data_IF_342688590157
#
_entry.id   IF_342688590157
#
_cell.length_a   1.000
_cell.length_b   1.000
_cell.length_c   1.000
_cell.angle_alpha   90.00
_cell.angle_beta   90.00
_cell.angle_gamma   90.00
#
_symmetry.space_group_name_H-M   'P 1'
#
loop_
_entity.id
_entity.type
_entity.pdbx_description
1 polymer ?
#
# COMPACT_ATOMS: atom_id res chain seq x y z
N UNK A 1 -15.90 3.40 -6.22
CA UNK A 1 -15.25 2.54 -4.45
C UNK A 1 -15.93 3.53 -3.50
N UNK A 2 -16.11 2.63 -2.30
CA UNK A 2 -17.12 3.55 -1.45
C UNK A 2 -15.92 3.88 -0.22
N UNK A 3 -15.34 4.50 -0.66
CA UNK A 3 -13.99 5.44 0.28
C UNK A 3 -13.73 5.27 1.71
N UNK A 4 -14.64 5.28 2.73
CA UNK A 4 -15.34 5.05 3.88
C UNK A 4 -15.02 3.92 4.11
N UNK A 5 -15.08 2.60 3.65
CA UNK A 5 -14.35 1.38 3.97
C UNK A 5 -12.95 1.28 3.71
N UNK A 6 -12.07 1.83 3.48
CA UNK A 6 -10.89 1.78 2.77
C UNK A 6 -10.34 2.48 4.32
N UNK A 7 -9.44 1.72 4.72
CA UNK A 7 -8.47 2.21 6.05
C UNK A 7 -7.28 1.58 6.27
N UNK A 8 -5.70 2.19 6.28
CA UNK A 8 -4.70 2.27 7.15
C UNK A 8 -4.04 2.80 7.75
N UNK A 9 -3.45 2.56 8.42
CA UNK A 9 -2.26 3.24 9.26
C UNK A 9 -0.76 2.99 9.03
N UNK A 10 -0.03 3.89 9.45
CA UNK A 10 1.63 2.93 9.74
C UNK A 10 2.03 2.34 10.79
N UNK A 11 0.27 2.31 11.68
CA UNK A 11 1.00 1.73 13.85
C UNK A 11 -0.22 0.43 13.84
N UNK A 12 -0.07 0.20 14.75
CA UNK A 12 -0.53 -0.78 15.46
C UNK A 12 -0.86 -2.07 14.58
N UNK A 13 -2.02 -2.35 14.51
CA UNK A 13 -2.36 -3.94 13.87
C UNK A 13 -2.18 -3.84 12.30
N UNK A 14 -1.56 -2.71 11.97
CA UNK A 14 -1.71 -2.37 10.10
C UNK A 14 -0.75 -2.25 9.70
N UNK A 15 0.72 -1.96 10.48
CA UNK A 15 1.66 -1.92 10.29
C UNK A 15 2.96 -1.96 11.25
N UNK A 16 3.29 -3.29 11.20
CA UNK A 16 4.26 -3.41 12.20
C UNK A 16 5.35 -4.57 11.76
N UNK A 17 6.22 -4.85 12.69
CA UNK A 17 7.51 -5.25 12.48
C UNK A 17 7.14 -6.69 13.53
N UNK A 18 7.38 -7.68 12.56
CA UNK A 18 7.22 -9.21 12.77
C UNK A 18 8.31 -9.51 13.66
N UNK A 19 9.27 -9.51 12.96
CA UNK A 19 10.60 -9.92 13.56
C UNK A 19 11.51 -8.81 12.91
N UNK A 20 12.92 -9.08 13.21
CA UNK A 20 14.18 -8.34 12.86
C UNK A 20 14.22 -7.85 11.09
N UNK A 21 13.55 -8.41 10.40
CA UNK A 21 13.19 -8.29 8.45
C UNK A 21 12.40 -8.06 8.28
N UNK A 22 11.41 -8.92 8.53
CA UNK A 22 9.69 -8.87 8.41
C UNK A 22 8.75 -7.75 8.62
N UNK A 23 8.24 -6.63 7.76
CA UNK A 23 7.40 -5.65 8.41
C UNK A 23 5.92 -6.17 7.67
N UNK A 24 4.94 -6.34 8.76
CA UNK A 24 3.86 -6.46 8.02
C UNK A 24 2.76 -5.49 7.75
N UNK A 25 2.17 -5.29 6.64
CA UNK A 25 1.42 -4.31 6.42
C UNK A 25 0.29 -5.16 6.54
N UNK A 26 -1.07 -4.29 6.61
CA UNK A 26 -2.40 -4.79 6.48
C UNK A 26 -3.47 -3.74 6.07
N UNK A 27 -4.11 -3.63 5.31
CA UNK A 27 -5.07 -2.64 4.52
C UNK A 27 -6.65 -3.18 5.11
N UNK A 28 -7.02 -2.66 5.57
CA UNK A 28 -9.21 -2.70 5.75
C UNK A 28 -9.64 -1.92 3.98
N UNK A 29 -10.64 -3.17 3.34
CA UNK A 29 -11.05 -2.16 2.87
C UNK A 29 -12.98 -2.74 2.41
N UNK A 30 -13.55 -2.49 1.96
CA UNK A 30 -14.81 -2.82 1.38
C UNK A 30 -14.90 -4.23 0.62
N UNK A 31 -16.00 -4.30 0.39
CA UNK A 31 -16.11 -6.15 -0.77
C UNK A 31 -16.45 -5.33 -2.41
N UNK A 32 -16.32 -4.40 -2.86
CA UNK A 32 -16.03 -3.26 -4.16
C UNK A 32 -14.91 -3.55 -4.64
N UNK A 33 -13.58 -3.79 -3.72
CA UNK A 33 -11.93 -4.00 -3.73
C UNK A 33 -12.33 -5.20 -4.15
N UNK A 34 -11.18 -5.44 -5.57
CA UNK A 34 -11.27 -7.15 -5.81
C UNK A 34 -9.64 -7.35 -5.79
N UNK A 35 -8.91 -6.42 -6.34
CA UNK A 35 -7.46 -6.95 -6.22
C UNK A 35 -6.54 -5.40 -5.36
N UNK A 36 -5.29 -5.81 -4.84
CA UNK A 36 -4.94 -4.91 -4.02
C UNK A 36 -3.35 -4.84 -4.82
N UNK A 37 -2.79 -3.90 -4.81
CA UNK A 37 -1.62 -4.56 -4.82
C UNK A 37 -0.81 -3.08 -4.21
N UNK A 38 0.06 -3.37 -3.57
CA UNK A 38 1.26 -2.20 -2.96
C UNK A 38 2.66 -2.36 -3.90
N UNK A 39 2.76 -1.02 -4.22
CA UNK A 39 4.16 -0.91 -4.51
C UNK A 39 4.75 -0.12 -3.47
N UNK A 40 6.05 -0.51 -3.11
CA UNK A 40 7.08 -0.63 -1.89
C UNK A 40 8.43 -0.61 -2.55
N UNK A 41 8.98 0.25 -1.64
CA UNK A 41 10.99 0.49 -1.85
C UNK A 41 11.54 0.98 -0.65
N UNK A 42 12.80 1.48 -1.21
CA UNK A 42 13.18 2.64 0.39
C UNK A 42 13.37 3.87 -0.74
N UNK A 43 12.98 4.42 0.68
CA UNK A 43 12.36 6.37 0.55
C UNK A 43 13.84 6.80 -0.50
N UNK A 44 14.60 6.20 -0.42
CA UNK A 44 15.90 7.26 -0.90
C UNK A 44 16.61 6.26 -1.95
N UNK A 45 15.85 5.74 -2.68
CA UNK A 45 16.29 4.40 -3.92
C UNK A 45 16.30 5.62 -5.59
N UNK A 46 15.83 6.80 -5.12
CA UNK A 46 15.89 7.89 -6.09
C UNK A 46 17.15 8.90 -5.75
N UNK A 47 18.15 8.84 -4.68
CA UNK A 47 19.14 9.42 -4.30
C UNK A 47 18.15 10.15 -3.34
N UNK A 48 18.96 11.49 -2.53
CA UNK A 48 19.35 11.78 -1.20
C UNK A 48 19.28 13.89 -1.42
N UNK A 49 19.70 14.04 -2.85
CA UNK A 49 20.33 15.27 -3.02
C UNK A 49 19.45 16.09 -4.05
N UNK A 50 17.83 15.44 -4.28
CA UNK A 50 16.96 16.44 -4.51
C UNK A 50 16.93 16.92 -6.19
N UNK A 51 17.59 15.80 -6.96
CA UNK A 51 17.51 15.74 -8.26
C UNK A 51 15.85 15.58 -8.67
N UNK A 52 15.68 15.84 -10.11
CA UNK A 52 14.21 15.35 -10.80
C UNK A 52 14.27 13.87 -10.73
N UNK A 53 14.51 12.50 -10.29
CA UNK A 53 14.39 11.79 -9.78
C UNK A 53 13.55 11.19 -9.26
N UNK A 54 12.53 10.19 -9.91
CA UNK A 54 11.21 10.11 -9.70
C UNK A 54 11.46 8.61 -8.70
N UNK A 55 10.90 8.79 -7.36
CA UNK A 55 10.60 7.71 -6.77
C UNK A 55 10.01 5.97 -7.57
N UNK A 56 10.68 5.02 -7.53
CA UNK A 56 10.36 3.95 -8.92
C UNK A 56 10.52 2.66 -7.09
N UNK A 57 9.52 2.00 -6.98
CA UNK A 57 9.06 1.56 -6.09
C UNK A 57 8.70 0.00 -7.02
N UNK A 58 8.63 -1.45 -6.33
CA UNK A 58 8.46 -2.78 -6.82
C UNK A 58 6.84 -2.78 -6.42
N UNK A 59 6.36 -3.20 -7.50
CA UNK A 59 4.63 -3.50 -7.59
C UNK A 59 4.46 -5.25 -6.83
N UNK A 60 3.69 -5.62 -6.41
CA UNK A 60 3.41 -6.57 -5.65
C UNK A 60 1.84 -6.70 -5.36
N UNK A 61 1.36 -8.11 -5.92
CA UNK A 61 -0.13 -8.58 -5.09
C UNK A 61 0.07 -8.83 -4.27
N UNK A 62 -1.23 -7.99 -3.51
CA UNK A 62 -1.42 -8.56 -1.57
C UNK A 62 -2.61 -9.99 -1.99
N UNK A 63 -1.57 -10.70 -1.58
CA UNK A 63 -2.56 -12.27 -1.61
C UNK A 63 -3.24 -13.01 -0.77
N UNK A 64 -2.79 -12.33 0.23
CA UNK A 64 -3.47 -12.43 1.44
C UNK A 64 -4.57 -11.64 1.81
N UNK A 65 -5.86 -12.53 2.35
CA UNK A 65 -7.16 -11.56 2.20
C UNK A 65 -7.76 -12.23 3.25
N UNK A 66 -8.43 -11.89 4.30
CA UNK A 66 -9.35 -11.98 5.70
C UNK A 66 -10.40 -11.70 5.05
N UNK A 67 -11.88 -12.37 5.64
CA UNK A 67 -13.08 -11.82 5.43
C UNK A 67 -13.58 -11.85 6.67
N UNK A 68 -14.26 -10.91 6.80
CA UNK A 68 -14.86 -9.89 8.23
C UNK A 68 -16.13 -9.54 7.58
N UNK A 69 -16.94 -9.82 8.52
CA UNK A 69 -18.31 -9.57 8.30
C UNK A 69 -18.73 -8.66 7.16
N UNK A 70 -18.06 -6.68 7.37
CA UNK A 70 -18.38 -6.10 6.70
C UNK A 70 -17.17 -5.62 5.97
N UNK A 71 -16.31 -6.50 6.16
CA UNK A 71 -14.71 -5.97 5.20
C UNK A 71 -14.10 -7.05 4.94
N UNK A 72 -13.00 -6.86 4.17
CA UNK A 72 -11.77 -7.51 3.75
C UNK A 72 -11.04 -7.07 4.43
N UNK A 73 -9.74 -7.82 5.18
CA UNK A 73 -8.74 -7.52 5.29
C UNK A 73 -7.68 -7.99 4.53
N UNK A 74 -6.75 -7.12 3.49
CA UNK A 74 -5.52 -7.58 3.15
C UNK A 74 -4.40 -7.52 4.09
N UNK A 75 -3.38 -8.45 3.91
CA UNK A 75 -2.33 -8.49 4.31
C UNK A 75 -1.13 -9.05 3.62
N UNK A 76 0.51 -8.69 3.85
CA UNK A 76 1.52 -8.77 3.36
C UNK A 76 2.64 -8.57 4.16
N UNK A 77 2.92 -9.49 3.99
CA UNK A 77 4.24 -9.49 4.53
C UNK A 77 6.16 -9.02 3.50
N UNK A 78 6.52 -7.63 3.74
CA UNK A 78 7.39 -7.35 3.07
C UNK A 78 9.00 -7.76 3.49
N UNK A 79 10.01 -7.53 3.13
CA UNK A 79 11.21 -7.55 3.47
C UNK A 79 11.76 -6.60 3.22
N UNK A 80 12.06 -5.41 4.16
CA UNK A 80 12.82 -4.49 3.30
C UNK A 80 14.20 -3.76 3.69
N UNK A 81 15.06 -4.39 2.81
CA UNK A 81 16.50 -4.88 2.70
C UNK A 81 17.07 -3.23 3.70
N UNK A 82 16.80 -2.51 3.73
CA UNK A 82 17.27 -1.48 4.89
C UNK A 82 16.54 -0.60 5.77
N UNK A 83 15.48 -1.95 6.43
CA UNK A 83 14.76 -1.27 7.47
C UNK A 83 13.67 -0.26 6.89
N UNK A 84 14.13 0.70 5.77
CA UNK A 84 13.23 1.61 5.88
C UNK A 84 12.39 1.17 4.34
N UNK A 85 11.09 1.34 4.86
CA UNK A 85 9.53 1.21 3.30
C UNK A 85 9.01 2.41 3.23
N UNK A 86 8.93 3.13 2.07
CA UNK A 86 7.68 3.97 1.38
C UNK A 86 6.97 2.99 0.94
N UNK A 87 5.60 3.19 0.59
CA UNK A 87 4.99 2.33 0.01
C UNK A 87 3.25 3.29 -0.63
N UNK A 88 2.99 2.70 -1.06
CA UNK A 88 1.23 3.23 -1.51
C UNK A 88 0.26 1.78 -2.06
N UNK A 89 -0.95 2.11 -1.94
CA UNK A 89 -1.87 0.91 -2.33
C UNK A 89 -2.19 1.92 -4.07
N UNK A 90 -2.54 -0.14 -4.51
CA UNK A 90 -3.31 0.08 -5.48
C UNK A 90 -4.21 -0.42 -5.87
N UNK A 91 -5.94 -0.11 -5.75
CA UNK A 91 -7.09 -0.71 -5.53
C UNK A 91 -7.60 -0.84 -6.41
N UNK A 92 -8.43 -2.22 -7.34
CA UNK A 92 -8.73 -2.09 -8.40
C UNK A 92 -10.33 -2.80 -8.30
N UNK A 93 -10.91 -2.28 -8.29
CA UNK A 93 -12.10 -2.52 -8.68
C UNK A 93 -12.93 -3.26 -9.55
N UNK A 94 -14.29 -3.30 -10.13
CA UNK A 94 -14.49 -3.75 -11.52
C UNK A 94 -14.51 -2.77 -12.47
N UNK A 95 -14.34 -2.23 -12.34
CA UNK A 95 -14.66 -0.61 -12.98
C UNK A 95 -13.60 0.37 -12.88
N UNK A 96 -12.90 0.72 -12.20
CA UNK A 96 -12.26 1.97 -11.37
C UNK A 96 -10.70 1.23 -10.90
N UNK A 97 -9.75 2.01 -11.11
CA UNK A 97 -8.41 1.85 -10.20
C UNK A 97 -7.71 3.20 -9.10
N UNK A 98 -7.84 2.94 -8.50
CA UNK A 98 -7.32 4.14 -7.35
C UNK A 98 -5.78 3.75 -6.87
N UNK A 99 -5.33 4.57 -6.47
CA UNK A 99 -4.18 4.65 -5.52
C UNK A 99 -4.74 5.40 -4.00
N UNK A 100 -3.92 4.75 -2.95
CA UNK A 100 -4.38 5.31 -1.76
C UNK A 100 -2.83 5.61 -1.25
N UNK A 101 -2.67 6.41 -0.58
CA UNK A 101 -1.43 7.11 -0.28
C UNK A 101 -2.35 7.41 1.55
N UNK A 102 -0.83 7.95 1.99
CA UNK A 102 -1.12 8.49 3.64
C UNK A 102 -1.87 10.02 3.82
N UNK A 103 -1.96 10.57 2.40
CA UNK A 103 -2.96 11.92 1.74
C UNK A 103 -4.18 11.43 1.71
N UNK A 104 -4.52 10.41 1.39
CA UNK A 104 -6.09 10.06 0.82
C UNK A 104 -5.69 9.16 -0.54
N UNK A 105 -7.11 9.69 -1.53
CA UNK A 105 -6.65 8.72 -2.34
C UNK A 105 -6.60 9.78 -4.11
N UNK A 106 -6.36 8.92 -5.44
CA UNK A 106 -5.74 9.69 -6.49
C UNK A 106 -5.96 8.60 -7.56
N UNK A 107 -6.25 9.55 -8.81
CA UNK A 107 -6.23 8.25 -9.94
C UNK A 107 -4.83 7.94 -10.19
N UNK A 108 -4.27 7.32 -10.75
CA UNK A 108 -2.70 6.96 -11.51
C UNK A 108 -2.20 7.92 -12.28
N UNK A 109 -3.11 8.82 -12.82
CA UNK A 109 -2.59 10.44 -13.69
C UNK A 109 -2.39 11.40 -12.83
N UNK A 110 -2.92 11.73 -11.60
CA UNK A 110 -3.03 12.72 -10.84
C UNK A 110 -1.34 12.48 -9.64
N UNK A 111 -0.74 10.99 -9.87
CA UNK A 111 0.23 11.17 -9.34
C UNK A 111 1.78 11.48 -9.46
N UNK A 112 1.32 11.53 -10.71
CA UNK A 112 2.60 12.49 -11.69
C UNK A 112 3.09 13.61 -12.01
N UNK A 113 2.64 14.40 -10.59
CA UNK A 113 3.17 15.87 -10.35
C UNK A 113 4.21 15.74 -9.28
#
# INVERSE_FOLDING_TARGET
MEFGSVYHRTTEQYCYARNEEELVISLLTGYDVKQVFINWGDPFSAGILGGNEIWSGKEEEVKERIELEHHLLWKIVLKPKYKRCKYYFKLLTEQEQWIYVEDGFYEEQQLKE
#
